data_IF_167486024033
#
_entry.id   IF_167486024033
#
_cell.length_a   1.000
_cell.length_b   1.000
_cell.length_c   1.000
_cell.angle_alpha   90.00
_cell.angle_beta   90.00
_cell.angle_gamma   90.00
#
_symmetry.space_group_name_H-M   'P 1'
#
loop_
_entity.id
_entity.type
_entity.pdbx_description
1 polymer ?
#
# COMPACT_ATOMS: atom_id res chain seq x y z
N UNK A 1 42.83 -30.40 -15.83
CA UNK A 1 41.81 -29.90 -16.75
C UNK A 1 41.00 -29.10 -15.95
N UNK A 2 41.36 -27.50 -15.73
CA UNK A 2 40.66 -26.62 -14.89
C UNK A 2 38.90 -26.28 -16.13
N UNK A 3 38.01 -26.30 -15.48
CA UNK A 3 36.76 -25.48 -16.62
C UNK A 3 36.67 -24.33 -15.94
N UNK A 4 37.18 -23.41 -16.85
CA UNK A 4 36.96 -21.70 -16.97
C UNK A 4 35.31 -21.89 -16.79
N UNK A 5 34.76 -22.11 -16.41
CA UNK A 5 32.94 -21.64 -16.30
C UNK A 5 33.11 -19.86 -16.58
N UNK A 6 33.17 -19.52 -17.67
CA UNK A 6 32.92 -18.11 -18.58
C UNK A 6 31.95 -17.30 -17.30
N UNK A 7 32.28 -16.17 -16.64
CA UNK A 7 31.31 -15.53 -16.12
C UNK A 7 30.18 -15.10 -16.50
N UNK A 8 30.62 -14.68 -18.02
CA UNK A 8 29.59 -14.16 -19.61
C UNK A 8 28.73 -15.21 -19.41
N UNK A 9 28.76 -16.52 -19.47
CA UNK A 9 28.41 -17.35 -19.45
C UNK A 9 27.25 -17.38 -18.75
N UNK A 10 26.85 -17.45 -17.35
CA UNK A 10 26.46 -17.41 -16.30
C UNK A 10 25.25 -16.12 -16.28
N UNK A 11 25.83 -15.17 -16.74
CA UNK A 11 25.38 -13.96 -16.75
C UNK A 11 24.26 -14.12 -18.34
N UNK A 12 24.43 -14.43 -18.98
CA UNK A 12 23.60 -14.95 -20.29
C UNK A 12 22.17 -16.30 -19.92
N UNK A 13 22.96 -17.09 -19.03
CA UNK A 13 21.64 -17.55 -18.86
C UNK A 13 20.86 -17.26 -18.21
N UNK A 14 21.31 -16.87 -16.82
CA UNK A 14 20.50 -15.92 -15.74
C UNK A 14 19.71 -15.06 -16.71
N UNK A 15 19.85 -14.00 -17.21
CA UNK A 15 19.32 -13.17 -18.39
C UNK A 15 18.41 -13.53 -18.98
N UNK A 16 18.95 -14.33 -19.62
CA UNK A 16 17.72 -15.31 -20.62
C UNK A 16 16.85 -16.08 -19.97
N UNK A 17 16.81 -16.71 -18.55
CA UNK A 17 15.88 -17.40 -17.80
C UNK A 17 14.76 -16.16 -17.05
N UNK A 18 15.30 -14.76 -16.69
CA UNK A 18 15.16 -13.51 -16.16
C UNK A 18 13.77 -13.47 -17.13
N UNK A 19 14.52 -13.06 -18.58
CA UNK A 19 13.41 -12.56 -19.93
C UNK A 19 12.87 -13.84 -20.30
N UNK A 20 12.41 -15.25 -19.81
CA UNK A 20 12.02 -16.50 -20.27
C UNK A 20 10.89 -15.73 -19.42
N UNK A 21 11.04 -15.51 -18.10
CA UNK A 21 10.25 -15.32 -16.72
C UNK A 21 9.47 -14.16 -17.02
N UNK A 22 9.99 -13.28 -17.85
CA UNK A 22 9.16 -11.86 -17.58
C UNK A 22 8.30 -12.22 -18.90
N UNK A 23 8.81 -12.96 -20.02
CA UNK A 23 8.14 -13.47 -21.44
C UNK A 23 6.66 -14.23 -21.48
N UNK A 24 7.27 -15.37 -20.35
CA UNK A 24 5.71 -16.38 -19.81
C UNK A 24 4.90 -14.90 -19.22
N UNK A 25 4.96 -13.87 -18.29
CA UNK A 25 4.18 -12.94 -18.15
C UNK A 25 3.69 -11.56 -18.65
N UNK A 26 4.32 -11.88 -19.96
CA UNK A 26 3.86 -10.85 -20.55
C UNK A 26 2.93 -11.25 -21.78
N UNK A 27 2.66 -12.36 -22.25
CA UNK A 27 1.84 -12.76 -23.27
C UNK A 27 1.01 -13.41 -23.14
N UNK A 28 0.45 -14.23 -22.29
CA UNK A 28 -1.19 -14.81 -22.05
C UNK A 28 -2.13 -14.28 -21.06
N UNK A 29 -1.13 -13.30 -20.32
CA UNK A 29 -1.71 -13.46 -18.71
C UNK A 29 -2.11 -12.02 -18.10
N UNK A 30 -2.66 -10.95 -19.21
CA UNK A 30 -3.02 -9.77 -19.11
C UNK A 30 -4.24 -10.06 -18.23
N UNK A 31 -5.31 -10.71 -18.72
CA UNK A 31 -6.25 -11.00 -17.47
C UNK A 31 -6.04 -11.51 -16.57
N UNK A 32 -5.22 -12.04 -16.15
CA UNK A 32 -4.37 -12.40 -14.41
C UNK A 32 -3.52 -11.79 -14.18
N UNK A 33 -3.01 -10.83 -14.92
CA UNK A 33 -2.27 -9.58 -14.07
C UNK A 33 -3.53 -8.48 -14.03
N UNK A 34 -4.51 -8.06 -14.43
CA UNK A 34 -5.38 -7.56 -14.10
C UNK A 34 -6.68 -8.23 -12.94
N UNK A 35 -6.60 -9.07 -12.99
CA UNK A 35 -7.19 -9.84 -11.64
C UNK A 35 -6.88 -9.99 -10.39
N UNK A 36 -5.23 -10.24 -10.69
CA UNK A 36 -4.04 -9.82 -9.56
C UNK A 36 -4.10 -8.60 -9.30
N UNK A 37 -3.87 -7.64 -10.04
CA UNK A 37 -4.40 -6.27 -9.58
C UNK A 37 -5.54 -5.78 -8.67
N UNK A 38 -6.49 -6.23 -9.08
CA UNK A 38 -7.86 -6.13 -8.67
C UNK A 38 -8.13 -6.74 -6.96
N UNK A 39 -7.51 -8.13 -7.09
CA UNK A 39 -7.28 -8.36 -5.55
C UNK A 39 -6.05 -8.09 -5.05
N UNK A 40 -5.33 -7.50 -5.13
CA UNK A 40 -4.49 -6.91 -4.48
C UNK A 40 -5.69 -5.50 -4.06
N UNK A 41 -5.43 -4.37 -4.97
CA UNK A 41 -6.65 -3.44 -4.29
C UNK A 41 -7.47 -3.57 -3.37
N UNK A 42 -8.58 -5.00 -3.41
CA UNK A 42 -9.18 -5.41 -2.52
C UNK A 42 -8.97 -5.11 -1.67
N UNK A 43 -7.98 -6.39 -1.20
CA UNK A 43 -7.14 -6.84 -0.27
C UNK A 43 -7.01 -5.63 0.80
N UNK A 44 -5.96 -4.49 0.04
CA UNK A 44 -5.65 -3.13 0.25
C UNK A 44 -7.03 -2.52 1.02
N UNK A 45 -7.90 -2.56 0.31
CA UNK A 45 -9.15 -1.28 0.66
C UNK A 45 -9.29 -2.50 1.92
N UNK A 46 -9.85 -3.69 1.85
CA UNK A 46 -10.81 -3.95 3.20
C UNK A 46 -9.87 -4.23 4.22
N UNK A 47 -8.43 -3.60 4.34
CA UNK A 47 -7.59 -3.95 5.32
C UNK A 47 -7.85 -2.65 5.96
N UNK A 48 -7.69 -1.50 5.41
CA UNK A 48 -7.97 -0.17 6.20
C UNK A 48 -9.84 -0.21 6.90
N UNK A 49 -10.51 -0.59 6.26
CA UNK A 49 -11.65 -0.30 7.34
C UNK A 49 -11.85 -1.21 8.53
N UNK A 50 -11.02 -2.36 8.53
CA UNK A 50 -10.89 -3.18 10.12
C UNK A 50 -9.69 -2.46 10.84
N UNK A 51 -8.85 -2.28 10.06
CA UNK A 51 -7.97 -1.37 11.09
C UNK A 51 -8.19 0.01 11.61
N UNK A 52 -9.17 0.88 11.57
CA UNK A 52 -10.23 1.99 12.01
C UNK A 52 -10.89 1.80 12.66
N UNK A 53 -11.84 -0.03 12.52
CA UNK A 53 -12.75 -0.43 13.37
C UNK A 53 -11.64 -1.13 14.97
N UNK A 54 -10.37 -1.17 14.45
CA UNK A 54 -9.57 -1.82 15.61
C UNK A 54 -9.21 -0.84 16.34
N UNK A 55 -8.70 0.30 15.83
CA UNK A 55 -8.34 1.60 16.44
C UNK A 55 -9.56 2.28 17.23
N UNK A 56 -10.91 2.43 16.77
CA UNK A 56 -11.96 2.73 17.30
C UNK A 56 -12.15 2.19 19.03
N UNK A 57 -11.85 0.67 18.93
CA UNK A 57 -12.28 -0.01 19.85
C UNK A 57 -11.24 -0.24 20.74
N UNK A 58 -9.69 0.05 20.45
CA UNK A 58 -9.10 0.05 21.30
C UNK A 58 -8.87 1.24 22.09
N UNK A 59 -9.25 2.10 22.14
CA UNK A 59 -9.25 3.25 22.89
C UNK A 59 -7.81 3.50 23.19
N UNK A 60 -6.53 2.86 22.33
CA UNK A 60 -5.25 3.86 22.70
C UNK A 60 -4.82 3.16 21.69
N UNK A 61 -3.54 4.24 21.57
CA UNK A 61 -2.61 4.44 20.44
C UNK A 61 -1.03 3.43 20.57
N UNK A 62 -1.30 2.60 21.44
CA UNK A 62 -0.47 1.44 21.77
C UNK A 62 0.00 0.20 20.62
N UNK A 63 1.04 0.31 19.89
CA UNK A 63 0.92 -0.63 18.93
C UNK A 63 0.53 0.34 17.48
N UNK A 64 0.59 1.74 17.14
CA UNK A 64 0.43 2.23 16.39
C UNK A 64 1.22 3.59 15.95
N UNK A 65 2.28 3.27 14.97
CA UNK A 65 3.21 4.38 14.87
C UNK A 65 2.10 5.24 13.77
N UNK A 66 2.48 6.45 14.16
CA UNK A 66 2.01 8.21 13.83
C UNK A 66 3.10 8.60 12.46
N UNK A 67 4.08 7.96 12.43
CA UNK A 67 5.04 8.24 11.10
C UNK A 67 4.54 7.58 10.15
N UNK A 68 4.48 5.69 10.68
CA UNK A 68 3.66 4.96 9.49
C UNK A 68 2.70 5.62 9.01
N UNK A 69 1.47 6.20 9.56
CA UNK A 69 0.38 6.33 9.09
C UNK A 69 0.81 7.61 8.28
N UNK A 70 1.39 8.66 8.55
CA UNK A 70 1.63 9.69 7.64
C UNK A 70 2.21 9.22 6.53
N UNK A 71 3.80 9.04 6.68
CA UNK A 71 4.01 8.32 5.27
C UNK A 71 3.09 7.56 3.71
N UNK A 72 2.28 6.82 4.25
CA UNK A 72 1.17 6.35 3.93
C UNK A 72 0.47 7.43 2.92
N UNK A 73 0.05 8.26 4.33
CA UNK A 73 -1.24 9.60 3.83
C UNK A 73 -0.42 10.04 2.44
N UNK A 74 0.96 10.40 2.57
CA UNK A 74 1.90 10.67 1.95
C UNK A 74 2.09 9.84 0.40
N UNK A 75 2.40 8.65 0.64
CA UNK A 75 2.01 7.56 -0.54
C UNK A 75 1.19 7.63 -1.18
N UNK A 76 -0.36 7.84 -0.89
CA UNK A 76 -1.43 8.12 -1.66
C UNK A 76 -1.87 9.59 -2.21
N UNK A 77 -1.15 10.70 -1.18
CA UNK A 77 -0.98 12.14 -2.00
C UNK A 77 -0.67 11.97 -3.11
N UNK A 78 1.00 11.38 -3.22
CA UNK A 78 1.96 11.00 -4.67
C UNK A 78 1.23 10.66 -5.12
N UNK A 79 0.86 9.38 -5.23
CA UNK A 79 0.02 8.14 -5.76
C UNK A 79 -1.32 9.17 -6.74
N UNK A 80 -2.09 9.54 -6.44
CA UNK A 80 -3.09 10.36 -6.22
C UNK A 80 -2.79 11.59 -7.55
N UNK A 81 -1.74 11.96 -7.45
CA UNK A 81 -1.09 13.33 -8.12
C UNK A 81 -0.20 12.91 -9.19
N UNK A 82 0.57 11.77 -9.15
CA UNK A 82 1.17 11.33 -10.40
C UNK A 82 0.16 10.43 -11.18
N UNK A 83 -1.20 9.72 -11.21
CA UNK A 83 -2.26 9.45 -11.94
C UNK A 83 -2.83 10.39 -12.70
N UNK A 84 -3.16 11.97 -11.90
CA UNK A 84 -3.77 12.84 -12.29
C UNK A 84 -2.86 13.70 -13.25
N UNK A 85 -1.67 13.58 -13.00
CA UNK A 85 -0.85 14.46 -14.04
C UNK A 85 -0.23 13.49 -15.61
N UNK A 86 -0.59 12.35 -15.35
CA UNK A 86 0.04 11.32 -15.97
C UNK A 86 -1.03 11.33 -17.43
N UNK A 87 -1.26 11.96 -18.14
CA UNK A 87 -1.66 12.34 -19.88
C UNK A 87 -2.49 10.38 -20.27
N UNK A 88 -1.72 9.57 -20.19
CA UNK A 88 -1.52 8.21 -20.62
C UNK A 88 -2.98 7.50 -20.03
N UNK A 89 -2.68 7.85 -18.32
CA UNK A 89 -3.58 7.30 -17.47
C UNK A 89 -5.00 8.30 -17.72
N UNK A 90 -5.13 9.45 -18.13
CA UNK A 90 -6.25 10.35 -18.23
C UNK A 90 -7.02 10.30 -19.36
N UNK A 91 -6.07 9.79 -20.45
CA UNK A 91 -6.55 9.12 -21.84
C UNK A 91 -7.53 8.10 -21.98
N UNK A 92 -6.98 6.95 -20.55
CA UNK A 92 -8.01 5.58 -20.78
C UNK A 92 -8.67 5.52 -19.28
N UNK A 93 -8.92 6.80 -18.94
CA UNK A 93 -9.67 7.25 -17.77
C UNK A 93 -10.97 6.52 -17.43
N UNK A 94 -12.17 6.18 -18.90
CA UNK A 94 -13.19 5.68 -18.74
C UNK A 94 -12.65 4.08 -18.71
N UNK A 95 -11.57 3.45 -18.85
CA UNK A 95 -11.32 2.22 -18.78
C UNK A 95 -10.94 1.97 -17.16
N UNK A 96 -10.13 2.69 -16.87
CA UNK A 96 -9.37 2.68 -15.39
C UNK A 96 -9.67 3.11 -14.15
N UNK A 97 -10.60 4.02 -14.35
CA UNK A 97 -11.36 4.91 -13.45
C UNK A 97 -11.25 4.12 -12.03
N UNK A 98 -11.44 2.95 -11.82
CA UNK A 98 -11.67 2.50 -10.86
C UNK A 98 -10.15 2.30 -9.80
N UNK A 99 -9.36 2.63 -10.46
CA UNK A 99 -7.87 2.50 -9.45
C UNK A 99 -8.35 3.82 -9.39
N UNK A 100 -7.88 5.07 -9.50
CA UNK A 100 -8.42 6.47 -8.95
C UNK A 100 -9.27 6.08 -7.72
N UNK A 101 -10.71 5.69 -7.96
CA UNK A 101 -11.58 5.18 -7.48
C UNK A 101 -10.91 4.90 -5.71
N UNK A 102 -10.30 3.37 -5.78
CA UNK A 102 -9.42 2.83 -4.82
C UNK A 102 -8.05 3.86 -4.34
N UNK A 103 -7.82 4.47 -4.82
CA UNK A 103 -6.33 5.06 -4.49
C UNK A 103 -7.39 6.25 -3.40
N UNK A 104 -8.20 7.27 -3.47
CA UNK A 104 -9.45 8.09 -2.99
C UNK A 104 -9.57 7.65 -1.83
N UNK A 105 -10.50 6.48 -2.14
CA UNK A 105 -11.20 5.37 -1.06
C UNK A 105 -9.86 5.07 0.19
N UNK A 106 -9.30 4.48 -0.27
CA UNK A 106 -7.49 4.49 0.27
C UNK A 106 -7.29 5.18 1.12
N UNK A 107 -7.16 6.82 0.82
CA UNK A 107 -6.65 7.82 1.23
C UNK A 107 -7.36 8.25 2.80
N UNK A 108 -9.04 8.19 2.18
CA UNK A 108 -10.03 8.77 3.28
C UNK A 108 -9.56 7.68 4.26
N UNK A 109 -9.75 6.41 4.35
CA UNK A 109 -9.62 5.59 5.13
C UNK A 109 -8.36 5.69 5.94
N UNK A 110 -7.00 5.98 5.62
CA UNK A 110 -5.78 6.19 6.64
C UNK A 110 -6.26 7.27 7.41
N UNK A 111 -6.61 8.64 6.00
CA UNK A 111 -6.68 9.71 7.11
C UNK A 111 -8.10 9.40 7.98
N UNK A 112 -9.03 8.69 8.38
CA UNK A 112 -9.75 8.46 9.23
C UNK A 112 -9.24 7.64 10.24
N UNK A 113 -8.37 6.66 10.33
CA UNK A 113 -7.26 6.14 11.33
C UNK A 113 -6.57 7.33 11.86
N UNK A 114 -5.97 7.85 11.55
CA UNK A 114 -5.46 9.09 11.62
C UNK A 114 -5.81 9.96 12.88
N UNK A 115 -7.28 10.20 11.86
CA UNK A 115 -8.29 11.25 13.33
C UNK A 115 -8.36 9.98 14.58
N UNK A 116 -9.05 8.72 14.28
CA UNK A 116 -8.43 7.87 15.51
C UNK A 116 -7.51 7.77 16.36
N UNK A 117 -6.02 7.74 15.89
CA UNK A 117 -5.31 8.00 16.28
C UNK A 117 -5.03 9.05 17.58
N UNK A 118 -5.05 10.39 16.40
CA UNK A 118 -4.99 11.47 17.43
C UNK A 118 -6.38 11.77 18.80
N UNK A 119 -7.46 11.15 18.39
CA UNK A 119 -8.93 11.24 19.53
C UNK A 119 -7.91 10.41 20.52
N UNK A 120 -7.20 8.57 20.24
CA UNK A 120 -6.74 7.41 21.34
C UNK A 120 -5.78 8.32 21.94
N UNK A 121 -4.73 8.92 21.11
CA UNK A 121 -3.84 9.74 21.94
C UNK A 121 -4.11 10.73 22.80
N UNK A 122 -5.23 11.83 22.53
CA UNK A 122 -5.89 12.52 24.06
C UNK A 122 -6.37 11.33 25.03
N UNK A 123 -7.00 10.28 24.65
CA UNK A 123 -7.84 9.41 25.57
C UNK A 123 -6.01 8.64 26.53
N UNK A 124 -5.66 8.20 26.15
CA UNK A 124 -4.00 7.74 27.00
C UNK A 124 -3.56 8.81 27.46
N UNK A 125 -3.62 10.38 27.11
CA UNK A 125 -2.78 11.30 28.15
C UNK A 125 -4.05 11.29 29.23
N UNK A 126 -5.78 11.60 28.58
CA UNK A 126 -6.12 11.71 30.27
C UNK A 126 -6.25 10.67 31.31
N UNK A 127 -5.81 9.20 30.53
CA UNK A 127 -6.09 8.32 32.03
C UNK A 127 -4.67 8.38 32.27
N UNK A 128 -3.42 8.59 32.28
CA UNK A 128 -2.58 8.91 32.71
C UNK A 128 -2.78 9.85 33.97
N UNK A 129 -2.95 11.15 33.55
CA UNK A 129 -2.83 12.46 34.18
C UNK A 129 -4.30 11.84 35.51
N UNK A 130 -5.50 11.15 35.32
CA UNK A 130 -6.13 10.47 36.16
C UNK A 130 -5.57 9.50 37.03
N UNK A 131 -4.28 8.76 37.10
CA UNK A 131 -3.77 7.65 37.73
C UNK A 131 -2.64 8.22 38.35
N UNK A 132 -2.33 9.40 38.11
CA UNK A 132 -1.37 10.44 38.85
C UNK A 132 -1.93 11.21 39.92
N UNK A 133 -3.08 11.47 39.57
CA UNK A 133 -4.04 12.32 40.74
C UNK A 133 -4.68 11.18 42.00
N UNK A 134 -4.53 9.53 41.31
CA UNK A 134 -4.94 8.91 43.12
C UNK A 134 -3.87 8.44 43.35
N UNK A 135 -2.70 8.67 43.07
CA UNK A 135 -1.66 8.09 44.27
C UNK A 135 -1.21 8.96 45.29
#
# INVERSE_FOLDING_TARGET
MTIYINYATIYTVKFSKFKIFTGIFRGENKEMAEILEVIMIVSFGASWPLNVIKSYKARTTKGKSLAFLLLILFGYVAGITSKLINTVYMSQIEQKWYVLFFYVLNFIMVTLDLCMYIRNYKLDQLNTLQKENKQ
#
